data_IF_864555204584
#
_entry.id   IF_864555204584
#
_cell.length_a   1.000
_cell.length_b   1.000
_cell.length_c   1.000
_cell.angle_alpha   90.00
_cell.angle_beta   90.00
_cell.angle_gamma   90.00
#
_symmetry.space_group_name_H-M   'P 1'
#
loop_
_entity.id
_entity.type
_entity.pdbx_description
1 polymer ?
#
# COMPACT_ATOMS: atom_id res chain seq x y z
N UNK A 1 1.54 -13.90 1.13
CA UNK A 1 0.87 -15.11 2.22
C UNK A 1 0.83 -15.63 0.83
N UNK A 2 1.17 -17.26 1.05
CA UNK A 2 1.07 -18.33 0.59
C UNK A 2 -0.45 -18.59 0.39
N UNK A 3 -0.90 -18.51 1.12
CA UNK A 3 -2.70 -19.30 0.81
C UNK A 3 -3.69 -17.68 1.47
N UNK A 4 -3.12 -16.58 1.53
CA UNK A 4 -4.11 -15.73 1.87
C UNK A 4 -5.18 -15.17 0.42
N UNK A 5 -6.26 -14.81 0.41
CA UNK A 5 -7.04 -14.31 -0.34
C UNK A 5 -7.61 -12.89 0.43
N UNK A 6 -7.53 -11.83 -0.40
CA UNK A 6 -7.90 -10.15 0.15
C UNK A 6 -9.89 -10.17 -0.45
N UNK A 7 -10.18 -9.58 0.47
CA UNK A 7 -11.64 -9.39 0.28
C UNK A 7 -12.29 -8.91 -1.24
N UNK A 8 -11.45 -7.91 -1.43
CA UNK A 8 -11.58 -6.89 -3.27
C UNK A 8 -10.92 -7.63 -3.73
N UNK A 9 -9.71 -7.90 -3.97
CA UNK A 9 -8.53 -8.12 -4.90
C UNK A 9 -8.21 -9.93 -4.63
N UNK A 10 -9.14 -10.38 -3.77
CA UNK A 10 -9.05 -11.96 -3.64
C UNK A 10 -7.31 -12.34 -4.27
N UNK A 11 -6.95 -13.39 -4.75
CA UNK A 11 -5.70 -13.78 -4.79
C UNK A 11 -4.42 -13.04 -5.94
N UNK A 12 -5.31 -11.79 -6.33
CA UNK A 12 -4.49 -11.28 -7.69
C UNK A 12 -3.41 -10.38 -7.95
N UNK A 13 -2.67 -10.42 -6.46
CA UNK A 13 -1.78 -9.99 -5.96
C UNK A 13 -0.76 -10.57 -5.64
N UNK A 14 -0.76 -12.11 -5.92
CA UNK A 14 -0.16 -13.26 -5.50
C UNK A 14 1.62 -12.83 -5.77
N UNK A 15 2.50 -12.18 -5.35
CA UNK A 15 3.65 -12.17 -5.85
C UNK A 15 4.76 -13.88 -5.51
N UNK A 16 5.76 -13.93 -6.02
CA UNK A 16 6.57 -15.20 -6.22
C UNK A 16 6.88 -15.52 -4.41
N UNK A 17 7.39 -16.07 -3.65
CA UNK A 17 7.78 -16.88 -3.02
C UNK A 17 8.84 -15.86 -2.13
N UNK A 18 10.33 -15.48 -2.84
CA UNK A 18 11.17 -14.70 -2.63
C UNK A 18 10.65 -13.23 -2.31
N UNK A 19 10.05 -12.81 -2.96
CA UNK A 19 9.01 -11.44 -2.64
C UNK A 19 8.66 -11.13 -1.28
N UNK A 20 7.86 -12.64 -0.39
CA UNK A 20 7.30 -12.86 1.07
C UNK A 20 8.18 -12.26 2.02
N UNK A 21 9.06 -11.29 1.98
CA UNK A 21 9.97 -10.39 3.09
C UNK A 21 8.67 -9.75 3.85
N UNK A 22 9.37 -9.65 5.33
CA UNK A 22 8.80 -8.67 5.91
C UNK A 22 8.62 -7.22 5.28
N UNK A 23 10.36 -6.82 4.98
CA UNK A 23 10.08 -5.38 4.19
C UNK A 23 9.02 -5.45 3.24
N UNK A 24 8.99 -5.90 1.88
CA UNK A 24 7.53 -5.83 1.04
C UNK A 24 6.37 -5.78 1.33
N UNK A 25 6.10 -6.11 2.48
CA UNK A 25 5.06 -6.58 3.30
C UNK A 25 4.51 -5.00 4.12
N UNK A 26 5.62 -4.73 4.99
CA UNK A 26 5.57 -3.09 5.58
C UNK A 26 5.33 -2.07 4.28
N UNK A 27 6.08 -2.09 3.51
CA UNK A 27 6.48 -1.10 2.26
C UNK A 27 4.77 -1.17 1.61
N UNK A 28 4.01 -2.15 1.60
CA UNK A 28 3.16 -2.34 1.09
C UNK A 28 1.71 -1.87 1.63
N UNK A 29 1.73 -1.74 2.88
CA UNK A 29 0.90 -1.68 4.29
C UNK A 29 1.14 -0.37 4.28
N UNK A 30 2.27 0.38 4.45
CA UNK A 30 2.49 2.01 4.63
C UNK A 30 2.13 2.54 3.72
N UNK A 31 2.17 2.38 2.06
CA UNK A 31 1.36 2.76 0.88
C UNK A 31 -0.15 3.03 1.28
N UNK A 32 -0.50 2.01 1.02
CA UNK A 32 -2.02 2.03 1.46
C UNK A 32 -2.27 2.61 2.43
N UNK A 33 -2.18 2.70 3.67
CA UNK A 33 -2.35 3.06 5.07
C UNK A 33 -2.53 4.90 4.61
N UNK A 34 -1.14 5.28 4.32
CA UNK A 34 -1.05 6.19 3.63
C UNK A 34 -2.37 7.01 2.70
N UNK A 35 -2.73 6.05 1.57
CA UNK A 35 -3.90 6.69 1.18
C UNK A 35 -4.93 6.75 1.34
N UNK A 36 -5.40 5.62 2.68
CA UNK A 36 -6.84 5.64 3.06
C UNK A 36 -6.92 6.87 4.38
N UNK A 37 -5.84 7.31 4.99
CA UNK A 37 -5.70 7.83 5.84
C UNK A 37 -5.69 9.36 5.25
N UNK A 38 -5.34 9.78 3.98
CA UNK A 38 -5.48 10.77 3.41
C UNK A 38 -6.28 11.32 3.18
N UNK A 39 -7.36 10.06 2.28
CA UNK A 39 -8.39 9.87 1.77
C UNK A 39 -9.51 10.03 2.79
N UNK A 40 -9.49 9.55 3.86
CA UNK A 40 -10.80 10.02 5.39
C UNK A 40 -10.08 11.46 5.79
N UNK A 41 -9.41 11.56 6.18
CA UNK A 41 -8.78 12.74 6.64
C UNK A 41 -7.40 13.57 6.17
N UNK A 42 -7.75 14.86 5.21
CA UNK A 42 -6.90 15.30 4.43
C UNK A 42 -5.67 16.36 5.63
N UNK A 43 -6.28 16.49 6.40
CA UNK A 43 -5.73 17.75 7.33
C UNK A 43 -4.51 16.84 8.18
N UNK A 44 -4.43 15.49 7.97
CA UNK A 44 -3.57 14.31 8.73
C UNK A 44 -2.54 14.27 7.55
N UNK A 45 -2.68 14.81 6.30
CA UNK A 45 -1.55 14.45 5.27
C UNK A 45 0.01 14.76 5.76
N UNK A 46 0.21 16.21 6.30
CA UNK A 46 1.62 16.77 6.51
C UNK A 46 2.18 15.75 7.47
N UNK A 47 1.29 15.18 8.67
CA UNK A 47 1.99 14.19 10.03
C UNK A 47 2.52 13.28 8.97
N UNK A 48 1.34 12.38 8.48
CA UNK A 48 1.79 10.67 7.84
C UNK A 48 2.76 11.45 6.57
N UNK A 49 2.69 12.36 5.91
CA UNK A 49 3.96 12.67 5.22
C UNK A 49 5.52 12.79 5.82
N UNK A 50 5.36 12.99 6.79
CA UNK A 50 6.72 13.07 7.82
C UNK A 50 7.12 11.57 8.31
N UNK A 51 6.16 11.29 8.58
CA UNK A 51 6.41 9.60 8.68
C UNK A 51 7.02 8.72 7.97
N UNK A 52 6.81 9.06 6.44
CA UNK A 52 6.87 8.42 5.34
C UNK A 52 8.98 8.82 4.92
N UNK A 53 8.93 9.85 5.11
CA UNK A 53 10.26 10.64 4.86
C UNK A 53 10.89 9.97 6.24
N UNK A 54 10.69 9.90 7.33
CA UNK A 54 11.34 9.18 8.21
C UNK A 54 11.75 7.84 8.19
N UNK A 55 11.15 7.08 7.65
CA UNK A 55 10.98 5.64 7.05
C UNK A 55 11.43 5.60 5.78
N UNK A 56 12.10 6.79 4.95
CA UNK A 56 13.12 6.60 3.43
C UNK A 56 11.92 6.48 2.89
N UNK A 57 11.01 6.59 3.13
CA UNK A 57 9.76 6.09 1.86
C UNK A 57 9.26 7.63 1.20
N UNK A 58 8.96 7.32 -0.42
CA UNK A 58 8.63 8.33 -0.75
C UNK A 58 7.02 8.92 -0.86
N UNK A 59 6.63 9.77 -0.74
CA UNK A 59 5.64 10.58 -0.58
C UNK A 59 4.41 10.66 -1.78
N UNK A 60 5.64 10.75 -2.98
CA UNK A 60 5.06 10.95 -4.08
C UNK A 60 5.23 10.03 -5.42
N UNK A 61 5.30 8.86 -4.82
CA UNK A 61 5.17 7.79 -5.33
C UNK A 61 3.90 6.85 -5.41
N UNK A 62 3.13 7.18 -6.91
CA UNK A 62 1.76 6.92 -7.41
C UNK A 62 1.95 5.67 -8.11
N UNK A 63 3.10 4.76 -8.03
CA UNK A 63 3.04 3.47 -8.94
C UNK A 63 2.07 2.59 -8.44
N UNK A 64 1.14 2.37 -9.76
CA UNK A 64 0.20 1.01 -9.44
C UNK A 64 0.79 -0.13 -10.35
N UNK A 65 1.90 -0.31 -10.17
CA UNK A 65 2.35 -1.23 -10.52
C UNK A 65 2.81 -2.38 -9.65
N UNK A 66 2.08 -3.82 -9.70
CA UNK A 66 1.08 -5.07 -8.73
C UNK A 66 2.52 -5.58 -8.58
N UNK A 67 3.68 -5.45 -9.41
CA UNK A 67 4.83 -6.46 -9.29
C UNK A 67 5.72 -5.64 -8.07
N UNK A 68 5.22 -3.97 -7.71
CA UNK A 68 5.80 -4.12 -6.71
C UNK A 68 5.38 -3.69 -5.07
N UNK A 69 6.22 -3.46 -4.19
CA UNK A 69 5.54 -3.61 -2.85
C UNK A 69 4.65 -2.25 -2.92
N UNK A 70 5.21 -1.09 -3.45
CA UNK A 70 4.29 0.09 -3.51
C UNK A 70 3.06 -0.02 -4.28
N UNK A 71 3.10 -0.46 -5.68
CA UNK A 71 2.04 -0.68 -6.28
C UNK A 71 1.28 -1.06 -5.93
N UNK A 72 1.74 -2.18 -5.21
CA UNK A 72 0.32 -3.39 -4.34
C UNK A 72 -0.18 -2.25 -3.72
N UNK A 73 0.26 -1.37 -2.76
CA UNK A 73 -0.09 -0.67 -1.72
C UNK A 73 -1.15 0.26 -2.46
N UNK A 74 -0.63 0.96 -3.20
CA UNK A 74 -1.52 2.27 -3.96
C UNK A 74 -2.93 1.39 -4.30
N UNK A 75 -2.46 0.28 -5.37
CA UNK A 75 -3.62 -0.63 -5.64
C UNK A 75 -5.17 -1.09 -4.76
N UNK A 76 -4.07 -1.28 -3.71
CA UNK A 76 -5.69 -2.05 -2.86
C UNK A 76 -5.96 -0.59 -2.13
N UNK A 77 -5.72 0.63 -1.77
CA UNK A 77 -6.18 1.97 -1.23
C UNK A 77 -6.89 2.31 -2.60
N UNK A 78 -6.44 2.77 -3.66
CA UNK A 78 -7.58 2.93 -4.64
C UNK A 78 -8.79 1.70 -5.30
N UNK A 79 -8.76 0.50 -5.05
CA UNK A 79 -9.53 -0.48 -4.84
C UNK A 79 -10.69 -0.19 -3.45
N UNK A 80 -10.22 0.21 -2.25
CA UNK A 80 -10.76 0.36 -1.19
C UNK A 80 -11.54 1.60 -1.37
N UNK A 81 -11.30 2.63 -1.86
CA UNK A 81 -12.03 4.15 -1.68
C UNK A 81 -12.99 3.84 -2.82
N UNK A 82 -12.84 3.39 -3.97
CA UNK A 82 -13.97 2.78 -5.02
C UNK A 82 -14.75 1.93 -4.99
N UNK A 83 -14.91 0.87 -3.81
CA UNK A 83 -15.79 0.23 -3.20
C UNK A 83 -16.65 0.80 -2.13
N UNK A 84 -16.18 1.50 -2.09
CA UNK A 84 -17.29 2.72 -0.96
C UNK A 84 -18.54 3.24 -1.25
#
# INVERSE_FOLDING_TARGET
HPTCKGKFLKGTLRRPLNEFTPYNKNVAIAYASRKLIIDQSPWAKATIDAIFVNLGLNTTNESMNISTPIGIGNTIANTITRSR
#
